data_IF_998302288198
#
_entry.id   IF_998302288198
#
_cell.length_a   1.000
_cell.length_b   1.000
_cell.length_c   1.000
_cell.angle_alpha   90.00
_cell.angle_beta   90.00
_cell.angle_gamma   90.00
#
_symmetry.space_group_name_H-M   'P 1'
#
loop_
_entity.id
_entity.type
_entity.pdbx_description
1 polymer ?
#
# COMPACT_ATOMS: atom_id res chain seq x y z
N UNK A 1 7.97 -20.26 8.09
CA UNK A 1 8.82 -20.05 6.51
C UNK A 1 9.19 -18.99 6.28
N UNK A 2 7.66 -17.25 6.81
CA UNK A 2 7.80 -16.39 6.19
C UNK A 2 9.60 -15.40 6.74
N UNK A 3 9.20 -15.60 8.17
CA UNK A 3 10.27 -15.68 9.05
C UNK A 3 11.61 -15.33 8.31
N UNK A 4 11.88 -16.11 8.09
CA UNK A 4 13.27 -16.92 7.73
C UNK A 4 13.35 -16.29 6.25
N UNK A 5 12.33 -16.34 5.56
CA UNK A 5 12.28 -15.39 3.71
C UNK A 5 12.90 -14.28 4.20
N UNK A 6 12.30 -13.25 5.04
CA UNK A 6 12.36 -11.79 5.62
C UNK A 6 13.89 -11.59 6.01
N UNK A 7 14.92 -12.91 6.36
CA UNK A 7 16.16 -12.52 7.05
C UNK A 7 16.00 -12.24 8.46
N UNK A 8 14.68 -12.70 9.03
CA UNK A 8 14.68 -12.44 10.32
C UNK A 8 15.05 -13.63 11.38
N UNK A 9 15.20 -13.48 12.67
CA UNK A 9 15.49 -14.57 13.74
C UNK A 9 14.23 -14.70 14.52
N UNK A 10 13.64 -15.53 14.64
CA UNK A 10 12.94 -16.25 15.48
C UNK A 10 13.21 -16.21 17.26
N UNK A 11 13.25 -15.67 18.12
CA UNK A 11 14.06 -15.44 19.06
C UNK A 11 13.82 -15.95 20.32
N UNK A 12 11.97 -16.42 20.24
CA UNK A 12 11.23 -16.08 21.24
C UNK A 12 9.58 -16.47 20.65
N UNK A 13 8.85 -16.46 21.73
CA UNK A 13 7.64 -16.09 21.75
C UNK A 13 6.38 -16.60 22.68
N UNK A 14 5.09 -16.40 22.86
CA UNK A 14 4.22 -16.64 24.07
C UNK A 14 3.28 -17.04 23.72
N UNK A 15 2.40 -18.45 24.39
CA UNK A 15 1.04 -18.41 23.98
C UNK A 15 -0.30 -18.06 25.12
N UNK A 16 -0.95 -17.41 24.53
CA UNK A 16 -2.21 -16.70 25.55
C UNK A 16 -3.38 -17.94 25.28
N UNK A 17 -4.01 -18.07 26.56
CA UNK A 17 -5.18 -18.18 25.77
C UNK A 17 -6.22 -17.53 26.23
N UNK A 18 -7.11 -17.62 25.27
CA UNK A 18 -8.55 -17.08 24.57
C UNK A 18 -9.44 -18.15 24.04
N UNK A 19 -10.87 -17.16 23.66
CA UNK A 19 -11.54 -17.63 23.05
C UNK A 19 -11.46 -18.36 21.82
N UNK A 20 -10.68 -17.16 20.97
CA UNK A 20 -10.56 -16.97 19.54
C UNK A 20 -9.12 -17.34 19.09
N UNK A 21 -9.02 -17.88 17.87
CA UNK A 21 -7.22 -18.54 18.13
C UNK A 21 -7.23 -16.78 17.46
N UNK A 22 -5.44 -16.35 18.34
CA UNK A 22 -4.91 -14.99 17.99
C UNK A 22 -3.11 -15.41 17.30
N UNK A 23 -2.86 -14.51 16.54
CA UNK A 23 -1.65 -14.81 16.27
C UNK A 23 -1.23 -13.52 15.60
N UNK A 24 0.34 -13.05 16.06
CA UNK A 24 0.89 -11.87 15.74
C UNK A 24 2.64 -12.10 15.88
N UNK A 25 2.79 -11.21 15.40
CA UNK A 25 4.76 -10.88 15.65
C UNK A 25 4.76 -9.28 16.78
N UNK A 26 5.92 -9.75 17.35
CA UNK A 26 6.44 -8.79 17.77
C UNK A 26 7.62 -8.62 17.08
N UNK A 27 7.95 -7.29 15.89
CA UNK A 27 9.08 -7.55 15.52
C UNK A 27 9.74 -6.24 15.94
N UNK A 28 11.60 -6.46 16.40
CA UNK A 28 12.59 -5.39 16.34
C UNK A 28 13.39 -5.48 15.44
N UNK A 29 14.06 -4.27 15.49
CA UNK A 29 15.12 -3.96 14.53
C UNK A 29 15.53 -2.43 14.68
N UNK A 30 17.05 -2.62 14.10
CA UNK A 30 17.85 -1.82 14.06
C UNK A 30 18.48 -0.91 12.87
N UNK A 31 18.39 0.07 12.81
CA UNK A 31 18.97 1.01 11.51
C UNK A 31 19.71 2.04 12.05
N UNK A 32 20.22 1.88 11.12
CA UNK A 32 21.59 3.49 11.19
C UNK A 32 20.30 4.86 11.10
N UNK A 33 20.74 6.12 12.20
CA UNK A 33 19.75 7.08 12.27
C UNK A 33 20.01 7.85 10.88
N UNK A 34 21.00 8.43 9.84
CA UNK A 34 21.31 8.51 8.64
C UNK A 34 20.22 7.67 7.32
N UNK A 35 20.11 6.39 7.81
CA UNK A 35 19.29 5.95 6.99
C UNK A 35 17.39 5.53 6.97
N UNK A 36 17.42 5.83 7.93
CA UNK A 36 15.83 6.26 8.17
C UNK A 36 14.74 6.97 7.63
N UNK A 37 14.44 5.89 6.61
CA UNK A 37 13.10 6.93 5.29
C UNK A 37 11.75 6.70 6.56
N UNK A 38 11.69 8.26 6.76
CA UNK A 38 10.12 8.28 7.83
C UNK A 38 8.61 8.50 6.47
N UNK A 39 7.63 8.70 7.41
CA UNK A 39 6.73 8.81 6.74
C UNK A 39 6.31 9.94 6.42
N UNK A 40 7.16 11.02 6.32
CA UNK A 40 7.00 12.35 6.56
C UNK A 40 8.43 12.69 5.77
N UNK A 41 8.67 14.45 4.97
CA UNK A 41 9.90 14.49 4.64
C UNK A 41 9.53 14.56 2.56
N UNK A 42 8.21 14.26 2.45
CA UNK A 42 7.75 14.68 1.33
C UNK A 42 7.89 15.89 0.66
N UNK A 43 8.30 16.10 -0.59
CA UNK A 43 8.49 17.71 -1.21
C UNK A 43 7.63 17.95 -2.05
N UNK A 44 7.23 18.67 -2.34
CA UNK A 44 6.50 19.37 -3.61
C UNK A 44 7.04 18.71 -4.76
N UNK A 45 6.33 18.38 -5.76
CA UNK A 45 7.07 17.80 -7.07
C UNK A 45 7.49 16.24 -6.79
N UNK A 46 7.55 15.92 -5.45
CA UNK A 46 7.85 14.31 -5.61
C UNK A 46 6.67 13.52 -6.28
N UNK A 47 7.37 12.68 -6.67
CA UNK A 47 6.44 11.22 -7.71
C UNK A 47 6.17 10.26 -6.58
N UNK A 48 4.83 9.89 -6.23
CA UNK A 48 4.42 8.85 -6.02
C UNK A 48 4.53 7.69 -6.41
N UNK A 49 4.83 6.45 -5.84
CA UNK A 49 5.13 5.28 -6.01
C UNK A 49 4.75 4.52 -5.34
N UNK A 50 3.92 3.38 -5.86
CA UNK A 50 3.42 2.24 -5.02
C UNK A 50 3.76 0.79 -5.73
N UNK A 51 4.05 -0.23 -4.44
CA UNK A 51 4.56 -1.42 -5.21
C UNK A 51 3.73 -2.71 -4.87
N UNK A 52 2.52 -2.18 -4.08
CA UNK A 52 1.61 -3.75 -4.26
C UNK A 52 0.01 -3.35 -4.97
N UNK A 53 -0.66 -4.40 -5.56
CA UNK A 53 -1.90 -3.56 -5.75
C UNK A 53 -2.55 -3.70 -4.53
N UNK A 54 -3.84 -2.82 -5.08
CA UNK A 54 -4.82 -2.84 -3.98
C UNK A 54 -5.92 -3.58 -4.42
N UNK A 55 -6.74 -3.84 -2.73
CA UNK A 55 -8.22 -4.67 -3.08
C UNK A 55 -7.99 -6.16 -1.89
N UNK A 56 -7.38 -6.59 -1.14
CA UNK A 56 -6.59 -6.86 -0.22
C UNK A 56 -8.06 -7.69 1.08
N UNK A 57 -9.29 -6.34 1.33
CA UNK A 57 -10.06 -6.36 2.00
C UNK A 57 -11.16 -6.94 1.32
N UNK A 58 -11.57 -6.18 -0.09
CA UNK A 58 -12.90 -6.08 -0.75
C UNK A 58 -12.37 -8.15 -1.62
N UNK A 59 -11.40 -8.48 -1.22
CA UNK A 59 -11.29 -9.76 -2.03
C UNK A 59 -11.64 -10.97 -1.05
N UNK A 60 -10.67 -10.55 0.22
CA UNK A 60 -10.77 -11.48 1.49
C UNK A 60 -12.30 -11.41 2.09
N UNK A 61 -12.93 -10.48 1.76
CA UNK A 61 -14.57 -9.89 1.84
C UNK A 61 -15.56 -10.60 0.86
N UNK A 62 -15.05 -11.00 -0.42
CA UNK A 62 -15.66 -11.92 -1.60
C UNK A 62 -15.22 -13.25 -0.90
N UNK A 63 -14.45 -13.59 -0.66
CA UNK A 63 -13.98 -15.00 -0.52
C UNK A 63 -14.73 -15.25 1.05
N UNK A 64 -15.09 -15.00 2.02
CA UNK A 64 -15.67 -14.90 3.10
C UNK A 64 -17.23 -15.09 2.65
N UNK A 65 -17.70 -14.69 2.06
CA UNK A 65 -18.79 -14.60 1.51
C UNK A 65 -19.05 -15.98 0.17
N UNK A 66 -18.30 -16.42 -0.13
CA UNK A 66 -18.59 -17.55 -1.01
C UNK A 66 -18.54 -17.23 -2.69
N UNK A 67 -18.02 -15.91 -2.31
CA UNK A 67 -18.61 -15.23 -4.32
C UNK A 67 -17.11 -15.16 -4.83
N UNK A 68 -15.81 -15.57 -4.32
CA UNK A 68 -14.44 -15.44 -4.69
C UNK A 68 -14.36 -17.14 -5.60
N UNK A 69 -13.71 -17.16 -6.25
CA UNK A 69 -13.28 -18.72 -6.48
C UNK A 69 -11.86 -18.65 -5.88
N UNK A 70 -11.48 -19.98 -6.12
CA UNK A 70 -9.82 -20.31 -5.83
C UNK A 70 -8.85 -20.26 -6.47
N UNK A 71 -8.89 -19.11 -7.76
CA UNK A 71 -7.87 -18.40 -8.36
C UNK A 71 -7.53 -17.30 -7.71
N UNK A 72 -8.89 -16.22 -7.30
CA UNK A 72 -9.19 -14.99 -6.67
C UNK A 72 -8.18 -15.40 -5.34
N UNK A 73 -8.51 -16.40 -5.01
CA UNK A 73 -7.59 -16.95 -3.15
C UNK A 73 -6.44 -16.81 -3.32
N UNK A 74 -5.61 -17.40 -4.72
CA UNK A 74 -4.50 -17.49 -4.71
C UNK A 74 -3.71 -16.31 -5.32
N UNK A 75 -4.23 -15.36 -5.68
CA UNK A 75 -4.23 -13.83 -6.13
C UNK A 75 -4.13 -13.09 -4.79
N UNK A 76 -4.78 -12.82 -4.13
CA UNK A 76 -4.34 -12.32 -3.05
C UNK A 76 -3.62 -13.01 -1.98
N UNK A 77 -3.05 -14.58 -1.76
CA UNK A 77 -2.27 -14.80 -1.04
C UNK A 77 -1.08 -14.93 -1.84
N UNK A 78 -0.83 -14.82 -2.83
CA UNK A 78 0.52 -14.10 -3.57
C UNK A 78 0.52 -12.52 -3.03
N UNK A 79 0.11 -11.93 -3.28
CA UNK A 79 0.08 -10.23 -2.95
C UNK A 79 0.50 -10.24 -1.07
N UNK A 80 -0.43 -10.85 -0.30
CA UNK A 80 -0.23 -10.96 1.17
C UNK A 80 1.08 -11.68 1.20
N UNK A 81 1.00 -12.54 1.14
CA UNK A 81 2.55 -13.31 1.32
C UNK A 81 4.09 -12.85 0.86
N UNK A 82 3.70 -12.01 -0.40
CA UNK A 82 4.95 -10.88 -0.98
C UNK A 82 5.92 -10.32 0.22
N UNK A 83 7.11 -10.40 0.46
CA UNK A 83 7.55 -9.63 1.51
C UNK A 83 7.89 -8.20 0.96
N UNK A 84 8.12 -6.63 1.34
CA UNK A 84 8.17 -5.62 1.09
C UNK A 84 10.07 -5.45 1.04
N UNK A 85 10.41 -6.62 0.94
CA UNK A 85 12.04 -6.11 1.40
C UNK A 85 13.02 -5.63 0.11
N UNK A 86 12.27 -5.89 -1.02
CA UNK A 86 13.39 -5.51 -2.36
C UNK A 86 12.36 -4.11 -2.59
N UNK A 87 11.44 -3.85 -2.65
CA UNK A 87 10.78 -2.88 -1.93
C UNK A 87 11.51 -1.58 -1.46
N UNK A 88 11.59 -1.92 -0.46
CA UNK A 88 12.58 -1.17 0.49
C UNK A 88 13.91 -0.93 0.33
N UNK A 89 15.02 -1.61 -0.39
CA UNK A 89 16.13 -1.74 -0.61
C UNK A 89 16.28 -0.55 -1.85
N UNK A 90 15.16 -0.52 -2.85
CA UNK A 90 14.97 -0.06 -4.10
C UNK A 90 14.59 1.25 -3.51
N UNK A 91 13.63 1.46 -2.74
CA UNK A 91 13.78 2.55 -2.53
C UNK A 91 15.01 3.57 -1.59
N UNK A 92 15.74 2.43 -0.58
CA UNK A 92 16.67 3.30 0.15
C UNK A 92 17.53 3.34 -0.93
N UNK A 93 17.59 2.53 -2.19
CA UNK A 93 19.18 3.18 -3.57
C UNK A 93 18.68 4.37 -4.29
N UNK A 94 17.28 4.38 -4.53
CA UNK A 94 16.98 5.63 -5.13
C UNK A 94 17.03 6.72 -4.41
N UNK A 95 17.41 6.81 -3.18
CA UNK A 95 16.62 8.01 -1.92
C UNK A 95 15.40 8.40 -1.64
N UNK A 96 14.51 7.94 -1.48
CA UNK A 96 13.26 8.13 -1.18
C UNK A 96 13.36 9.00 -0.15
N UNK A 97 12.55 10.69 -0.23
CA UNK A 97 11.93 11.34 0.56
C UNK A 97 11.20 10.58 1.69
N UNK A 98 10.57 10.09 1.29
CA UNK A 98 9.54 9.49 2.62
C UNK A 98 8.68 7.94 1.55
N UNK A 99 7.97 7.43 2.59
CA UNK A 99 7.84 5.87 2.43
C UNK A 99 6.91 5.64 4.04
N UNK A 100 6.11 5.14 3.09
CA UNK A 100 4.93 4.07 4.27
C UNK A 100 4.53 3.03 3.63
N UNK A 101 4.62 1.95 4.51
CA UNK A 101 3.23 1.20 4.28
C UNK A 101 1.90 0.90 4.10
N UNK A 102 1.14 0.24 2.91
CA UNK A 102 -0.01 0.91 2.61
C UNK A 102 -0.98 -0.72 3.52
N UNK A 103 -1.60 -0.51 4.88
CA UNK A 103 -2.27 -1.16 5.52
C UNK A 103 -3.36 -0.55 6.30
N UNK A 104 -4.25 -0.88 7.41
CA UNK A 104 -5.83 -0.61 7.75
C UNK A 104 -6.38 0.73 7.19
N UNK A 105 -5.49 1.54 6.97
CA UNK A 105 -6.45 2.74 6.49
C UNK A 105 -6.61 3.16 5.38
N UNK A 106 -5.88 2.32 4.46
CA UNK A 106 -5.92 1.71 2.94
C UNK A 106 -4.87 3.11 2.17
N UNK A 107 -5.08 3.46 0.85
CA UNK A 107 -4.31 4.06 0.38
C UNK A 107 -4.33 5.92 0.71
N UNK A 108 -6.04 5.82 0.71
CA UNK A 108 -5.77 7.60 0.80
C UNK A 108 -5.52 8.05 2.58
N UNK A 109 -5.61 7.01 3.32
CA UNK A 109 -5.60 7.11 4.74
C UNK A 109 -3.85 7.34 5.19
N UNK A 110 -2.94 6.41 4.37
CA UNK A 110 -1.87 6.68 4.58
C UNK A 110 -1.76 7.77 3.65
N UNK A 111 -2.08 8.09 3.30
CA UNK A 111 -2.00 9.49 2.00
C UNK A 111 -2.06 10.34 2.96
N UNK A 112 -2.62 10.56 3.39
CA UNK A 112 -3.22 11.74 4.34
C UNK A 112 -1.83 11.85 5.46
N UNK A 113 -1.81 11.05 6.10
CA UNK A 113 -0.91 10.87 7.34
C UNK A 113 0.83 11.66 6.78
N UNK A 114 1.20 10.69 5.55
CA UNK A 114 2.07 11.46 4.84
C UNK A 114 1.93 13.16 4.27
N UNK A 115 0.93 13.32 3.70
CA UNK A 115 0.40 14.67 3.63
C UNK A 115 0.63 15.85 5.08
N UNK A 116 -0.10 15.28 6.00
CA UNK A 116 0.01 15.87 6.94
C UNK A 116 1.73 15.84 7.74
N UNK A 117 2.01 14.78 8.00
CA UNK A 117 3.49 14.97 8.51
C UNK A 117 4.20 15.47 7.67
N UNK A 118 4.17 15.86 6.16
CA UNK A 118 5.17 16.59 5.57
C UNK A 118 4.69 17.96 4.84
N UNK A 119 3.64 18.29 5.63
CA UNK A 119 3.10 19.69 5.03
C UNK A 119 2.66 20.13 3.52
N UNK A 120 3.11 19.07 2.70
CA UNK A 120 2.29 19.01 1.81
C UNK A 120 0.75 18.36 1.37
N UNK A 121 0.61 18.45 0.34
CA UNK A 121 -0.71 17.78 -0.40
C UNK A 121 -0.65 16.87 -1.46
N UNK A 122 -1.11 15.57 -1.75
CA UNK A 122 -1.23 14.92 -2.77
C UNK A 122 -2.31 14.86 -3.92
N UNK A 123 -1.47 14.80 -5.20
CA UNK A 123 -2.63 14.57 -6.13
C UNK A 123 -2.33 13.13 -6.80
N UNK A 124 -3.24 12.10 -6.20
CA UNK A 124 -4.19 11.24 -7.57
C UNK A 124 -4.43 10.84 -8.34
N UNK A 125 -3.87 9.90 -9.35
CA UNK A 125 -4.67 9.78 -10.68
C UNK A 125 -5.26 8.10 -10.30
N UNK A 126 -6.68 8.09 -10.27
CA UNK A 126 -7.81 6.94 -9.86
C UNK A 126 -7.00 6.09 -11.16
N UNK A 127 -6.92 6.12 -12.18
CA UNK A 127 -7.28 5.35 -13.24
C UNK A 127 -5.45 4.47 -13.22
N UNK A 128 -4.52 5.33 -12.57
CA UNK A 128 -3.14 4.35 -12.18
C UNK A 128 -3.06 3.88 -10.91
N UNK A 129 -4.36 3.61 -10.69
CA UNK A 129 -4.35 2.85 -9.22
C UNK A 129 -3.95 0.71 -9.72
N UNK A 130 -2.66 0.23 -9.20
CA UNK A 130 -3.04 -1.03 -9.59
C UNK A 130 -3.90 -1.91 -8.77
N UNK A 131 -4.49 -2.66 -9.13
CA UNK A 131 -6.11 -3.36 -8.23
C UNK A 131 -5.65 -4.93 -8.86
N UNK A 132 -6.05 -5.44 -7.43
CA UNK A 132 -6.21 -7.30 -7.58
C UNK A 132 -7.56 -7.49 -8.72
N UNK A 133 -6.80 -8.51 -9.67
CA UNK A 133 -7.88 -8.68 -10.48
C UNK A 133 -9.17 -9.26 -9.48
N UNK A 134 -10.68 -8.83 -9.94
CA UNK A 134 -12.08 -8.47 -9.59
C UNK A 134 -12.35 -8.12 -8.63
N UNK A 135 -11.25 -7.66 -7.86
CA UNK A 135 -11.62 -6.24 -6.60
C UNK A 135 -12.72 -5.19 -7.13
N UNK A 136 -12.54 -4.71 -8.18
CA UNK A 136 -13.73 -3.57 -8.47
C UNK A 136 -14.99 -4.40 -8.90
N UNK A 137 -15.07 -5.49 -9.22
CA UNK A 137 -16.44 -6.21 -9.34
C UNK A 137 -16.99 -6.57 -8.31
N UNK A 138 -16.13 -6.63 -7.04
CA UNK A 138 -16.64 -7.41 -5.97
C UNK A 138 -17.11 -6.02 -5.01
N UNK A 139 -16.40 -4.58 -5.32
CA UNK A 139 -16.89 -3.45 -5.06
C UNK A 139 -18.40 -3.06 -5.09
N UNK A 140 -18.04 -3.03 -6.82
CA UNK A 140 -19.53 -3.02 -7.47
C UNK A 140 -20.76 -3.70 -6.63
N UNK A 141 -20.31 -5.44 -6.52
CA UNK A 141 -21.24 -6.17 -5.85
C UNK A 141 -21.59 -5.85 -3.89
N UNK A 142 -20.82 -4.29 -3.20
CA UNK A 142 -21.03 -4.31 -2.61
C UNK A 142 -20.27 -4.86 -1.45
N UNK A 143 -19.31 -5.78 -1.98
CA UNK A 143 -18.62 -6.97 -1.07
C UNK A 143 -17.16 -6.06 -0.45
N UNK A 144 -17.60 -5.05 0.31
CA UNK A 144 -16.73 -4.56 0.96
C UNK A 144 -16.45 -4.32 2.50
N UNK A 145 -15.39 -4.64 2.86
CA UNK A 145 -15.27 -4.64 4.58
C UNK A 145 -15.58 -3.79 5.06
N UNK A 146 -16.25 -3.93 6.37
CA UNK A 146 -16.47 -2.56 7.98
C UNK A 146 -15.52 -1.94 7.94
N UNK A 147 -14.13 -2.08 7.35
CA UNK A 147 -12.70 -1.13 7.69
C UNK A 147 -12.46 0.07 6.74
N UNK A 148 -13.31 -0.11 5.37
CA UNK A 148 -13.40 0.16 4.78
C UNK A 148 -14.57 1.62 4.88
N UNK A 149 -15.42 1.69 5.27
CA UNK A 149 -16.70 2.20 5.87
C UNK A 149 -15.75 3.20 6.85
N UNK A 150 -15.61 2.93 7.63
CA UNK A 150 -14.63 3.57 9.04
C UNK A 150 -13.31 4.38 7.94
N UNK A 151 -12.82 4.41 7.62
CA UNK A 151 -11.77 4.69 6.89
C UNK A 151 -12.53 5.82 5.85
N UNK A 152 -13.27 5.67 5.12
CA UNK A 152 -14.63 6.75 4.55
C UNK A 152 -14.86 7.88 5.71
N UNK A 153 -15.40 7.33 6.94
CA UNK A 153 -16.38 8.12 8.21
C UNK A 153 -15.00 9.18 8.59
N UNK A 154 -14.09 8.39 8.32
CA UNK A 154 -12.86 9.06 9.33
C UNK A 154 -12.12 10.31 8.15
N UNK A 155 -11.94 10.22 6.97
CA UNK A 155 -11.71 10.78 6.07
C UNK A 155 -12.24 11.57 5.47
N UNK A 156 -13.80 11.42 5.98
CA UNK A 156 -14.70 12.66 5.51
C UNK A 156 -14.06 14.06 5.05
N UNK A 157 -14.38 15.04 4.50
CA UNK A 157 -14.14 16.36 4.41
C UNK A 157 -12.52 16.90 4.19
N UNK A 158 -11.86 15.67 4.48
CA UNK A 158 -10.46 15.73 4.03
C UNK A 158 -9.62 15.34 2.76
N UNK A 159 -10.53 14.00 1.89
CA UNK A 159 -9.88 13.75 0.59
C UNK A 159 -11.35 14.39 -0.21
N UNK A 160 -10.75 14.76 -1.67
CA UNK A 160 -11.46 15.29 -2.67
C UNK A 160 -11.17 14.28 -3.65
N UNK A 161 -12.24 14.14 -4.38
CA UNK A 161 -13.08 12.82 -4.91
C UNK A 161 -13.13 13.37 -6.64
N UNK A 162 -12.37 13.83 -7.05
CA UNK A 162 -12.73 15.13 -8.58
C UNK A 162 -13.56 14.25 -9.67
N UNK A 163 -14.76 13.39 -9.47
CA UNK A 163 -15.53 12.81 -10.54
C UNK A 163 -14.73 11.43 -10.71
N UNK A 164 -13.96 10.94 -9.93
CA UNK A 164 -13.26 9.12 -9.75
C UNK A 164 -14.51 8.72 -9.90
N UNK A 165 -14.78 7.28 -10.43
CA UNK A 165 -15.83 6.49 -10.09
C UNK A 165 -15.94 5.44 -8.45
N UNK A 166 -16.92 5.44 -8.04
CA UNK A 166 -17.07 5.28 -6.88
C UNK A 166 -16.62 3.96 -6.51
N UNK A 167 -16.14 3.03 -7.28
CA UNK A 167 -16.01 1.69 -7.17
C UNK A 167 -14.10 2.00 -7.08
N UNK A 168 -13.74 2.72 -7.62
CA UNK A 168 -12.26 3.24 -7.60
C UNK A 168 -12.21 3.81 -6.31
N UNK A 169 -12.37 4.28 -5.65
CA UNK A 169 -12.94 5.11 -4.44
C UNK A 169 -12.76 4.17 -3.04
N UNK A 170 -13.85 3.08 -3.42
CA UNK A 170 -13.80 2.40 -2.48
C UNK A 170 -12.55 1.65 -2.55
N UNK A 171 -11.94 0.89 -3.58
CA UNK A 171 -10.78 0.41 -3.71
C UNK A 171 -9.75 1.10 -2.61
N UNK A 172 -9.56 2.31 -3.24
CA UNK A 172 -8.47 3.41 -2.50
C UNK A 172 -8.65 3.38 -0.44
N UNK A 173 -9.77 3.16 -0.41
CA UNK A 173 -10.23 3.48 0.98
C UNK A 173 -10.25 1.86 1.59
N UNK A 174 -9.79 0.89 0.85
CA UNK A 174 -9.54 -0.11 1.10
C UNK A 174 -9.03 -0.51 2.05
N UNK A 175 -9.03 -1.51 3.55
CA UNK A 175 -7.76 -1.69 4.06
C UNK A 175 -7.35 -2.67 3.87
N UNK A 176 -5.64 -2.32 3.76
CA UNK A 176 -4.93 -3.69 3.29
C UNK A 176 -4.43 -4.18 4.11
N UNK A 177 -4.14 -5.39 3.98
CA UNK A 177 -3.22 -6.59 5.08
C UNK A 177 -2.35 -6.96 4.25
N UNK A 178 -0.82 -6.74 4.54
CA UNK A 178 0.29 -6.91 4.14
C UNK A 178 0.66 -6.06 2.61
N UNK A 179 0.18 -4.91 2.69
CA UNK A 179 -0.17 -4.41 1.28
C UNK A 179 1.36 -3.85 1.15
N UNK A 180 1.67 -2.55 0.03
CA UNK A 180 2.38 -2.39 -0.45
C UNK A 180 3.26 -1.27 0.25
N UNK A 181 4.74 -0.21 -0.53
CA UNK A 181 4.57 0.60 0.15
C UNK A 181 4.11 1.90 -0.93
N UNK A 182 4.46 2.75 -0.23
CA UNK A 182 3.98 4.35 -0.63
C UNK A 182 4.83 5.22 -0.85
N UNK A 183 5.75 5.31 -1.49
CA UNK A 183 7.10 5.63 -1.72
C UNK A 183 7.16 7.36 -2.22
N UNK A 184 7.80 8.55 -1.75
CA UNK A 184 7.50 9.30 -2.41
C UNK A 184 8.79 9.59 -3.11
N UNK A 185 9.56 10.39 -4.31
CA UNK A 185 11.05 10.40 -4.91
C UNK A 185 10.98 11.71 -5.49
N UNK A 186 12.03 11.91 -5.66
CA UNK A 186 12.30 13.26 -6.43
C UNK A 186 11.96 12.54 -8.03
N UNK A 187 11.59 13.57 -8.48
CA UNK A 187 11.28 13.00 -10.45
C UNK A 187 12.46 12.82 -10.89
N UNK A 188 13.55 13.78 -10.98
CA UNK A 188 14.58 12.72 -11.69
C UNK A 188 15.35 11.34 -10.84
N UNK A 189 14.50 11.22 -9.82
CA UNK A 189 14.80 9.52 -9.34
C UNK A 189 13.79 8.61 -9.59
N UNK A 190 12.50 8.93 -10.42
CA UNK A 190 11.78 7.90 -10.53
C UNK A 190 12.14 6.72 -11.27
N UNK A 191 12.37 7.05 -12.23
CA UNK A 191 13.42 6.06 -13.28
C UNK A 191 14.19 5.03 -12.76
N UNK A 192 14.73 5.42 -11.91
CA UNK A 192 15.60 4.89 -10.86
C UNK A 192 14.98 3.79 -10.39
N UNK A 193 14.49 4.43 -9.71
CA UNK A 193 13.51 3.58 -8.93
C UNK A 193 12.74 2.67 -9.57
N UNK A 194 11.81 2.63 -10.62
CA UNK A 194 11.18 1.60 -11.03
C UNK A 194 11.57 0.81 -12.12
N UNK A 195 13.09 1.24 -12.44
CA UNK A 195 13.89 0.46 -12.96
C UNK A 195 14.43 -0.71 -11.89
N UNK A 196 14.59 -0.20 -10.45
CA UNK A 196 15.15 -1.10 -9.62
C UNK A 196 13.95 -2.35 -9.23
N UNK A 197 12.59 -1.44 -8.91
CA UNK A 197 11.41 -2.23 -8.37
C UNK A 197 10.91 -3.51 -10.24
N UNK A 198 10.96 -3.39 -10.94
CA UNK A 198 10.86 -4.25 -12.47
C UNK A 198 12.20 -5.25 -12.19
N UNK A 199 13.23 -5.09 -12.28
CA UNK A 199 14.26 -5.96 -12.10
C UNK A 199 14.17 -6.54 -10.97
N UNK A 200 14.25 -5.75 -9.74
CA UNK A 200 13.84 -7.13 -8.24
C UNK A 200 12.71 -7.51 -8.16
N UNK A 201 11.56 -7.80 -9.23
CA UNK A 201 10.69 -8.74 -9.81
C UNK A 201 11.05 -9.85 -10.73
N UNK A 202 12.37 -9.59 -11.15
CA UNK A 202 13.15 -10.41 -12.27
C UNK A 202 13.58 -12.07 -11.56
N UNK A 203 14.37 -11.38 -10.41
CA UNK A 203 15.35 -12.35 -10.11
C UNK A 203 15.20 -13.80 -9.35
N UNK A 204 13.64 -13.90 -9.01
CA UNK A 204 13.55 -15.08 -8.25
C UNK A 204 13.27 -16.03 -9.76
N UNK A 205 13.37 -17.14 -9.27
CA UNK A 205 13.12 -18.87 -10.38
C UNK A 205 11.72 -19.19 -10.07
N UNK A 206 10.89 -18.57 -9.18
CA UNK A 206 9.76 -18.79 -8.99
C UNK A 206 8.74 -17.45 -9.76
N UNK A 207 8.21 -18.31 -10.91
CA UNK A 207 7.34 -17.54 -11.58
C UNK A 207 6.20 -16.73 -10.99
N UNK A 208 5.83 -16.98 -9.29
CA UNK A 208 5.05 -16.52 -8.85
C UNK A 208 5.07 -15.66 -7.95
N UNK A 209 6.12 -15.23 -7.62
CA UNK A 209 6.44 -13.72 -7.12
C UNK A 209 6.95 -12.61 -8.23
N UNK A 210 6.62 -12.35 -9.39
CA UNK A 210 6.87 -11.04 -10.05
C UNK A 210 5.23 -10.49 -10.41
N UNK A 211 4.47 -11.20 -10.31
CA UNK A 211 3.10 -10.22 -10.69
C UNK A 211 2.33 -9.87 -9.40
N UNK A 212 3.45 -9.78 -8.03
CA UNK A 212 2.81 -8.66 -6.71
C UNK A 212 3.29 -7.59 -6.51
N UNK A 213 4.80 -7.25 -6.88
CA UNK A 213 5.71 -6.64 -7.10
C UNK A 213 5.44 -5.48 -8.33
N UNK A 214 4.65 -3.98 -7.93
CA UNK A 214 4.19 -3.13 -9.31
C UNK A 214 5.43 -2.37 -9.19
N UNK A 215 5.60 -1.74 -10.17
CA UNK A 215 5.85 -0.01 -9.79
C UNK A 215 5.44 0.79 -10.29
N UNK A 216 4.09 1.48 -9.81
CA UNK A 216 2.64 1.84 -10.38
C UNK A 216 3.33 3.19 -9.89
N UNK A 217 3.23 4.31 -10.64
CA UNK A 217 3.47 5.86 -10.50
C UNK A 217 1.77 6.51 -10.58
N UNK A 218 1.77 6.45 -9.14
CA UNK A 218 0.32 7.00 -8.86
C UNK A 218 -0.21 8.33 -8.23
N UNK A 219 0.83 9.03 -8.63
CA UNK A 219 0.60 10.68 -8.14
C UNK A 219 1.81 11.14 -8.00
N UNK A 220 1.68 12.55 -7.12
CA UNK A 220 2.63 13.80 -6.85
C UNK A 220 2.55 14.50 -5.78
N UNK A 221 3.20 15.13 -5.23
CA UNK A 221 3.14 15.60 -4.33
C UNK A 221 3.22 17.31 -4.62
N UNK A 222 2.11 18.34 -4.24
CA UNK A 222 1.84 19.56 -4.67
C UNK A 222 2.21 20.22 -3.37
N UNK A 223 2.63 21.72 -3.49
CA UNK A 223 2.35 22.67 -2.70
C UNK A 223 1.11 22.32 -1.71
N UNK A 224 1.14 22.50 -0.34
CA UNK A 224 -0.40 22.44 0.47
C UNK A 224 -0.82 24.05 0.39
N UNK A 225 -2.03 23.68 0.06
CA UNK A 225 -3.27 25.06 -0.17
C UNK A 225 -3.32 25.51 1.22
N UNK A 226 -3.52 26.44 1.73
CA UNK A 226 -3.79 27.45 2.91
C UNK A 226 -5.18 26.52 3.23
N UNK A 227 -5.95 26.17 2.69
CA UNK A 227 -7.04 25.59 3.23
C UNK A 227 -7.73 24.44 2.59
N UNK A 228 -8.29 23.52 2.73
CA UNK A 228 -9.17 22.23 1.91
C UNK A 228 -8.04 21.36 2.16
N UNK A 229 -8.62 20.11 1.36
CA UNK A 229 -8.56 18.50 1.24
C UNK A 229 -6.59 18.53 0.96
N UNK A 230 -6.17 17.98 1.24
CA UNK A 230 -4.39 17.43 1.65
C UNK A 230 -4.50 16.24 0.51
N UNK A 231 -5.39 15.47 -0.37
CA UNK A 231 -5.23 13.93 -0.66
C UNK A 231 -6.47 14.55 -1.86
N UNK A 232 -6.52 15.18 -3.23
CA UNK A 232 -7.38 14.98 -4.19
C UNK A 232 -7.11 13.86 -5.09
N UNK A 233 -8.24 13.12 -5.36
CA UNK A 233 -8.45 11.94 -6.63
C UNK A 233 -8.56 12.56 -7.96
N UNK A 234 -7.69 12.34 -8.56
CA UNK A 234 -8.02 12.90 -9.94
C UNK A 234 -8.49 11.68 -10.75
N UNK A 235 -9.61 11.66 -11.56
CA UNK A 235 -10.45 11.07 -12.37
C UNK A 235 -9.61 10.17 -13.48
#
# INVERSE_FOLDING_TARGET
EKVWESGALLVGGHSVDDREPKYGLSVTGVVHPDRVVLNRGAQPGDVIVLTKPLGTGIVSTALMAGMADSQAQRRLYRVMSALNDRASQAMLEAGAHACTDVTGFGLLGHLMEMAEASGVSFEVDAGRIPVIEGAFEYAQMGLIPGGLRRNQDFLAGKVEANGAEQSVLEVMFDPQTSGGLLIAVAPDRVDDLVGRLRHAGSGRRDSECIDTLVAAVVGRAVLAGREGPRVRVMP
#
